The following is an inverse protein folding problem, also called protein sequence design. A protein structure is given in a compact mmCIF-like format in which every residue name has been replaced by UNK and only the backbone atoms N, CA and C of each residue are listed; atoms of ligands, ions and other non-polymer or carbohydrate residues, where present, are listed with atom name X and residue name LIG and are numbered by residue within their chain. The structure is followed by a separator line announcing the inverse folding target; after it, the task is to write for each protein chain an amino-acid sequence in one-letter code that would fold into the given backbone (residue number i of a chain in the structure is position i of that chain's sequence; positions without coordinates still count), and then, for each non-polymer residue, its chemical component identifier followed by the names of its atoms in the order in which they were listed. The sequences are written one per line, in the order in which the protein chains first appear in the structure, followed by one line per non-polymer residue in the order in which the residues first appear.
data_IF_225256530792
#
_entry.id   IF_225256530792
#
_cell.length_a   1.000
_cell.length_b   1.000
_cell.length_c   1.000
_cell.angle_alpha   90.00
_cell.angle_beta   90.00
_cell.angle_gamma   90.00
#
_symmetry.space_group_name_H-M   'P 1'
#
loop_
_entity.id
_entity.type
_entity.pdbx_description
1 polymer ?
#
# COMPACT_ATOMS: atom_id res chain seq x y z
N UNK A 1 -6.50 3.04 4.81
CA UNK A 1 -5.97 1.46 5.83
C UNK A 1 -4.61 1.19 5.91
N UNK A 2 -3.38 1.86 5.43
CA UNK A 2 -1.84 1.93 5.43
C UNK A 2 -1.80 3.28 6.12
N UNK A 3 -2.06 4.18 5.94
CA UNK A 3 -2.06 5.63 6.72
C UNK A 3 -2.36 5.59 8.23
N UNK A 4 -3.78 4.90 8.18
CA UNK A 4 -4.41 4.35 9.87
C UNK A 4 -3.21 4.11 10.92
N UNK A 5 -2.50 2.81 9.93
CA UNK A 5 -1.62 1.70 10.65
C UNK A 5 -0.30 2.14 11.32
N UNK A 6 0.06 3.55 10.19
CA UNK A 6 1.42 3.75 10.13
C UNK A 6 1.03 4.80 11.72
N UNK A 7 -0.31 5.63 11.67
CA UNK A 7 -0.37 6.89 13.34
C UNK A 7 -0.99 5.89 13.91
N UNK A 8 -1.60 4.69 14.47
CA UNK A 8 -1.33 3.61 15.48
C UNK A 8 0.35 3.44 15.71
N UNK A 9 1.09 3.17 15.14
CA UNK A 9 2.37 3.05 15.22
C UNK A 9 3.01 4.04 15.81
N UNK A 10 3.02 5.28 15.36
CA UNK A 10 3.50 5.68 15.88
C UNK A 10 2.90 6.81 16.95
N UNK A 11 1.60 6.87 17.42
CA UNK A 11 1.49 7.05 18.42
C UNK A 11 1.53 5.96 20.06
N UNK A 12 1.64 4.81 19.12
CA UNK A 12 1.41 3.91 20.26
C UNK A 12 3.01 2.74 20.61
N UNK A 13 3.58 2.78 19.36
CA UNK A 13 5.27 2.24 18.99
C UNK A 13 4.50 0.88 19.23
N UNK A 14 3.25 0.09 19.21
CA UNK A 14 3.23 -1.56 19.10
C UNK A 14 3.89 -1.55 17.83
N UNK A 15 4.83 -2.80 17.59
CA UNK A 15 5.18 -3.23 16.56
C UNK A 15 3.93 -4.47 15.95
N UNK A 16 2.92 -4.82 16.56
CA UNK A 16 1.80 -5.31 15.76
C UNK A 16 1.41 -4.37 13.96
N UNK A 17 1.52 -3.44 14.42
CA UNK A 17 1.00 -2.32 13.13
C UNK A 17 2.11 -2.65 12.05
N UNK A 18 3.34 -2.75 12.42
CA UNK A 18 3.72 -2.99 11.33
C UNK A 18 4.48 -4.10 10.37
N UNK A 19 3.61 -5.45 11.54
CA UNK A 19 3.40 -6.31 11.11
C UNK A 19 2.40 -6.97 10.24
N UNK A 20 1.37 -5.80 10.42
CA UNK A 20 0.13 -5.79 9.80
C UNK A 20 0.43 -5.06 8.35
N UNK A 21 1.43 -3.90 8.01
CA UNK A 21 1.83 -3.50 7.31
C UNK A 21 2.40 -4.41 6.43
N UNK A 22 3.66 -5.23 6.79
CA UNK A 22 3.59 -6.22 6.04
C UNK A 22 3.26 -7.06 5.73
N UNK A 23 2.27 -7.34 6.44
CA UNK A 23 1.35 -8.86 5.42
C UNK A 23 0.65 -7.93 4.58
N UNK A 24 0.21 -6.60 4.37
CA UNK A 24 -0.60 -5.72 3.58
C UNK A 24 0.61 -5.56 2.17
N UNK A 25 1.48 -5.23 2.76
CA UNK A 25 2.80 -5.31 1.41
C UNK A 25 2.85 -6.30 0.71
N UNK A 26 3.17 -8.07 1.58
CA UNK A 26 2.95 -9.32 0.69
C UNK A 26 2.23 -9.16 -0.37
N UNK A 27 0.61 -8.81 0.28
CA UNK A 27 -0.23 -9.23 -0.66
C UNK A 27 -0.04 -8.36 -1.64
N UNK A 28 -0.29 -6.80 -1.77
CA UNK A 28 0.21 -6.30 -2.82
C UNK A 28 0.96 -6.75 -3.90
N UNK A 29 2.29 -7.23 -3.08
CA UNK A 29 3.19 -7.70 -4.34
C UNK A 29 2.77 -8.59 -4.81
N UNK A 30 1.74 -9.91 -4.34
CA UNK A 30 0.99 -11.11 -4.64
C UNK A 30 0.29 -10.81 -5.78
N UNK A 31 -0.56 -10.19 -5.22
CA UNK A 31 -1.74 -9.67 -6.08
C UNK A 31 -1.59 -8.71 -6.97
N UNK A 32 -1.18 -7.55 -6.90
CA UNK A 32 -1.37 -6.23 -7.78
C UNK A 32 0.27 -6.21 -8.63
N UNK A 33 1.07 -7.08 -8.32
CA UNK A 33 2.20 -6.55 -9.66
C UNK A 33 1.93 -7.32 -10.12
N UNK A 34 2.63 -6.44 -12.01
CA UNK A 34 2.34 -6.63 -13.26
C UNK A 34 4.28 -6.82 -13.59
N UNK A 35 4.42 -7.41 -14.72
CA UNK A 35 5.61 -7.31 -15.55
C UNK A 35 5.86 -5.76 -15.24
N UNK A 36 5.35 -4.67 -15.36
CA UNK A 36 5.50 -3.59 -15.92
C UNK A 36 5.40 -2.12 -14.57
N UNK A 37 4.33 -2.75 -13.49
CA UNK A 37 4.52 -1.91 -11.87
C UNK A 37 3.44 -2.74 -11.57
N UNK A 38 2.22 -1.91 -10.84
CA UNK A 38 0.87 -1.84 -10.33
C UNK A 38 -0.04 -2.29 -10.97
N UNK A 39 -1.60 -2.91 -10.49
CA UNK A 39 -2.22 -2.72 -10.73
C UNK A 39 -3.30 -3.01 -10.10
N UNK A 40 -4.53 -2.46 -9.82
CA UNK A 40 -5.74 -2.97 -9.35
C UNK A 40 -6.05 -3.85 -9.72
N UNK A 41 -7.49 -4.29 -8.42
CA UNK A 41 -7.97 -5.59 -8.67
C UNK A 41 -9.53 -5.21 -9.42
N UNK A 42 -9.86 -6.20 -10.39
CA UNK A 42 -11.22 -6.29 -10.63
C UNK A 42 -12.35 -6.32 -9.40
N UNK A 43 -11.72 -7.55 -9.08
CA UNK A 43 -12.76 -8.22 -8.24
C UNK A 43 -11.54 -8.92 -6.74
N UNK A 44 -12.05 -8.80 -6.18
CA UNK A 44 -11.13 -8.99 -5.05
C UNK A 44 -11.48 -10.09 -4.04
N UNK A 45 -12.89 -11.23 -4.34
CA UNK A 45 -12.76 -12.20 -4.21
C UNK A 45 -12.62 -13.34 -5.14
N UNK A 46 -12.26 -13.38 -6.33
CA UNK A 46 -11.47 -13.80 -7.06
C UNK A 46 -10.36 -14.97 -6.75
N UNK A 47 -10.66 -15.83 -6.22
CA UNK A 47 -9.81 -16.90 -5.95
C UNK A 47 -9.08 -17.69 -7.11
N UNK A 48 -8.10 -17.41 -7.83
CA UNK A 48 -7.16 -18.70 -8.62
C UNK A 48 -7.63 -19.64 -8.34
N UNK A 49 -7.62 -20.05 -7.31
CA UNK A 49 -7.95 -21.74 -6.83
C UNK A 49 -8.87 -21.99 -6.53
N UNK A 50 -9.64 -21.85 -6.77
CA UNK A 50 -11.75 -21.26 -6.76
C UNK A 50 -11.96 -22.56 -7.64
N UNK A 51 -11.78 -23.62 -8.03
CA UNK A 51 -13.10 -23.50 -9.05
C UNK A 51 -14.25 -23.60 -8.85
N UNK A 52 -14.52 -22.31 -9.39
CA UNK A 52 -15.77 -21.71 -9.28
C UNK A 52 -17.03 -22.48 -8.93
N UNK A 53 -18.23 -22.32 -8.21
CA UNK A 53 -19.51 -23.23 -9.18
C UNK A 53 -19.74 -23.55 -9.95
N UNK A 54 -19.56 -22.07 -10.94
CA UNK A 54 -19.74 -22.16 -12.69
C UNK A 54 -18.85 -22.76 -13.19
N UNK A 55 -18.00 -23.63 -12.63
CA UNK A 55 -17.02 -24.42 -13.53
C UNK A 55 -17.67 -25.59 -13.23
N UNK A 56 -18.81 -26.51 -12.23
CA UNK A 56 -19.39 -27.63 -12.08
C UNK A 56 -20.96 -27.10 -13.45
N UNK A 57 -21.56 -26.36 -13.35
CA UNK A 57 -22.54 -26.57 -14.38
C UNK A 57 -21.91 -26.57 -15.97
N UNK A 58 -20.79 -26.18 -15.89
CA UNK A 58 -19.92 -25.88 -17.02
C UNK A 58 -19.28 -27.40 -17.70
N UNK A 59 -19.04 -28.06 -16.39
CA UNK A 59 -18.70 -29.53 -16.43
C UNK A 59 -20.07 -30.45 -16.59
N UNK A 60 -21.36 -30.27 -16.10
CA UNK A 60 -22.25 -30.82 -16.41
C UNK A 60 -22.88 -30.57 -17.73
N UNK A 61 -22.82 -29.39 -18.63
CA UNK A 61 -22.74 -29.10 -19.40
C UNK A 61 -21.83 -29.59 -20.39
N UNK A 62 -20.67 -29.77 -20.10
CA UNK A 62 -19.48 -31.03 -20.86
C UNK A 62 -19.84 -32.14 -21.13
N UNK A 63 -19.83 -32.48 -19.99
CA UNK A 63 -20.89 -34.08 -20.23
C UNK A 63 -22.24 -34.64 -21.25
N UNK A 64 -22.24 -33.64 -20.79
CA UNK A 64 -24.09 -34.13 -21.87
C UNK A 64 -24.02 -33.26 -23.39
N UNK A 65 -22.74 -32.70 -23.60
CA UNK A 65 -22.49 -32.02 -25.15
C UNK A 65 -21.77 -32.77 -25.87
N UNK A 66 -21.11 -33.62 -25.00
CA UNK A 66 -19.78 -34.40 -25.57
C UNK A 66 -20.38 -35.26 -26.29
N UNK A 67 -21.80 -35.96 -26.67
CA UNK A 67 -22.12 -37.27 -27.44
C UNK A 67 -22.52 -36.70 -29.20
N UNK A 68 -22.39 -35.45 -29.24
CA UNK A 68 -23.17 -34.48 -30.10
C UNK A 68 -22.59 -33.24 -30.71
N UNK A 69 -21.43 -33.62 -31.88
CA UNK A 69 -21.43 -32.21 -32.77
C UNK A 69 -20.09 -31.53 -32.50
N UNK A 70 -19.08 -31.81 -33.41
CA UNK A 70 -17.92 -30.79 -33.22
C UNK A 70 -18.05 -29.65 -33.71
N UNK A 71 -18.33 -28.68 -32.38
CA UNK A 71 -18.68 -27.02 -32.38
C UNK A 71 -17.23 -26.23 -31.68
N UNK A 72 -17.75 -24.67 -32.17
CA UNK A 72 -16.20 -24.31 -32.30
C UNK A 72 -15.90 -23.76 -30.81
N UNK A 73 -14.51 -24.11 -30.79
CA UNK A 73 -13.67 -23.92 -29.83
C UNK A 73 -13.77 -22.03 -28.73
N UNK A 74 -14.70 -21.83 -28.00
CA UNK A 74 -14.48 -20.65 -28.00
C UNK A 74 -13.46 -20.82 -26.45
N UNK A 75 -12.53 -20.01 -27.13
CA UNK A 75 -10.85 -20.02 -26.20
C UNK A 75 -11.76 -19.14 -25.13
N UNK A 76 -11.71 -19.98 -23.85
CA UNK A 76 -12.59 -19.23 -22.29
C UNK A 76 -11.35 -18.11 -22.34
N UNK A 77 -10.73 -17.02 -22.87
CA UNK A 77 -10.18 -15.89 -22.21
C UNK A 77 -9.96 -15.52 -20.77
N UNK A 78 -9.20 -16.15 -19.79
CA UNK A 78 -8.95 -15.71 -18.24
C UNK A 78 -8.56 -14.34 -18.68
N UNK A 79 -9.67 -13.78 -18.33
CA UNK A 79 -8.96 -12.12 -18.64
C UNK A 79 -8.35 -12.00 -16.92
N UNK A 80 -6.84 -11.27 -16.99
CA UNK A 80 -6.23 -11.32 -15.83
C UNK A 80 -6.97 -10.28 -14.76
N UNK A 81 -7.06 -10.46 -13.84
CA UNK A 81 -8.08 -9.38 -12.56
C UNK A 81 -7.46 -8.33 -12.56
N UNK A 82 -7.01 -7.50 -12.94
CA UNK A 82 -6.14 -6.63 -12.96
C UNK A 82 -7.23 -5.40 -13.97
N UNK A 83 -7.08 -4.29 -13.24
CA UNK A 83 -7.63 -3.23 -14.14
C UNK A 83 -6.97 -2.29 -14.92
N UNK A 84 -5.69 -2.55 -15.06
CA UNK A 84 -4.33 -2.11 -16.30
C UNK A 84 -4.09 -0.78 -15.82
N UNK A 85 -4.65 -0.31 -14.22
CA UNK A 85 -4.69 0.98 -13.88
C UNK A 85 -3.60 1.25 -12.58
N UNK A 86 -2.41 2.04 -12.95
CA UNK A 86 -1.52 2.46 -11.70
C UNK A 86 -2.11 3.52 -11.07
N UNK A 87 -2.84 3.71 -10.41
CA UNK A 87 -2.82 5.23 -9.52
C UNK A 87 -2.03 5.85 -8.69
N UNK A 88 -1.95 6.72 -9.15
CA UNK A 88 -0.91 8.20 -8.60
C UNK A 88 -0.89 7.67 -6.99
N UNK A 89 -2.05 8.06 -6.56
CA UNK A 89 -1.82 7.83 -4.87
C UNK A 89 -1.21 6.68 -4.39
N UNK A 90 -1.10 5.43 -5.12
CA UNK A 90 -0.55 4.14 -4.68
C UNK A 90 1.00 4.81 -4.34
N UNK A 91 1.74 5.02 -5.28
CA UNK A 91 3.31 5.54 -5.22
C UNK A 91 3.12 6.90 -3.56
N UNK A 92 2.52 7.68 -4.04
CA UNK A 92 2.53 8.82 -3.11
C UNK A 92 2.54 8.45 -1.38
N UNK A 93 1.07 7.90 -1.37
CA UNK A 93 0.85 7.38 0.10
C UNK A 93 1.05 6.17 0.29
N UNK A 94 0.71 5.20 -0.17
CA UNK A 94 0.54 3.51 -0.23
C UNK A 94 1.69 3.18 -0.24
N UNK A 95 2.76 3.54 -0.88
CA UNK A 95 4.00 2.94 -0.53
C UNK A 95 4.95 4.17 0.67
N UNK A 96 4.35 5.64 0.35
CA UNK A 96 5.07 6.46 1.25
C UNK A 96 4.79 5.73 2.95
N UNK A 97 3.65 5.59 3.06
CA UNK A 97 3.57 5.02 4.65
C UNK A 97 3.94 3.70 5.19
N UNK A 98 3.75 2.82 3.61
CA UNK A 98 4.36 1.60 4.39
C UNK A 98 6.00 1.91 4.31
N UNK A 99 7.11 2.41 3.93
CA UNK A 99 7.86 3.13 3.93
C UNK A 99 8.50 3.73 5.63
N UNK A 100 7.23 4.70 5.66
CA UNK A 100 7.13 5.29 6.94
C UNK A 100 7.70 4.43 8.02
N UNK A 101 6.52 3.05 7.98
CA UNK A 101 6.36 2.51 9.09
C UNK A 101 7.16 1.37 9.29
N UNK A 102 8.28 1.71 8.70
CA UNK A 102 9.49 0.84 8.83
C UNK A 102 10.76 1.83 8.98
N UNK A 103 10.61 2.84 9.00
CA UNK A 103 11.36 3.76 9.26
C UNK A 103 11.59 4.38 10.85
N UNK A 104 12.72 4.73 11.53
CA UNK A 104 12.33 5.22 12.63
C UNK A 104 11.86 6.87 12.67
N UNK A 105 11.57 6.76 13.90
CA UNK A 105 10.59 7.82 14.45
C UNK A 105 11.13 9.46 14.00
N UNK A 106 12.68 9.51 13.84
CA UNK A 106 12.69 11.00 14.07
C UNK A 106 13.06 11.27 12.45
N UNK A 107 12.87 10.08 11.70
CA UNK A 107 13.07 10.86 10.05
C UNK A 107 11.67 11.70 9.73
N UNK A 108 10.12 11.62 10.07
CA UNK A 108 9.50 12.63 10.35
C UNK A 108 8.88 12.39 11.61
N UNK A 109 9.19 13.29 12.47
CA UNK A 109 8.28 13.33 13.68
C UNK A 109 6.95 14.22 13.16
N UNK A 110 5.76 13.66 13.74
CA UNK A 110 4.52 14.21 14.27
C UNK A 110 4.17 15.14 14.87
N UNK A 111 5.27 15.68 15.86
CA UNK A 111 5.36 16.73 16.54
C UNK A 111 5.84 18.17 15.66
N UNK A 112 6.82 17.69 14.42
CA UNK A 112 7.05 18.65 13.29
C UNK A 112 6.34 19.16 11.96
N UNK A 113 5.96 17.99 11.70
CA UNK A 113 5.29 17.83 10.54
C UNK A 113 3.99 17.64 10.42
N UNK A 114 3.09 18.36 9.85
CA UNK A 114 1.79 17.49 9.48
C UNK A 114 1.06 17.05 7.83
N UNK A 115 1.34 15.94 7.85
CA UNK A 115 0.76 15.26 6.36
C UNK A 115 -1.17 15.96 6.04
N UNK A 116 -0.92 16.39 4.35
CA UNK A 116 -2.13 16.88 4.00
C UNK A 116 -2.51 15.07 3.81
N UNK A 117 -3.91 15.57 3.00
CA UNK A 117 -4.89 14.44 2.53
C UNK A 117 -3.99 13.18 1.50
N UNK A 118 -2.66 13.82 0.56
CA UNK A 118 -2.04 13.16 -0.27
C UNK A 118 -1.08 12.58 0.08
N UNK A 119 -0.59 12.48 2.25
CA UNK A 119 0.36 12.34 2.29
C UNK A 119 2.04 13.51 1.88
N UNK A 120 1.23 14.58 1.81
CA UNK A 120 2.70 15.48 1.41
C UNK A 120 2.99 16.10 3.14
N UNK A 121 4.34 15.77 3.24
CA UNK A 121 4.66 16.50 4.76
C UNK A 121 5.11 17.36 4.79
N UNK A 122 3.93 18.74 5.40
CA UNK A 122 4.39 20.21 5.62
C UNK A 122 4.70 20.58 6.85
N UNK A 123 5.99 21.05 6.96
CA UNK A 123 6.48 21.75 7.78
C UNK A 123 6.02 22.48 9.12
N UNK A 124 5.41 22.18 10.32
CA UNK A 124 4.71 23.35 11.03
C UNK A 124 6.03 24.27 11.59
N UNK A 125 5.71 25.78 11.43
CA UNK A 125 6.46 26.68 11.49
C UNK A 125 6.51 27.06 12.93
N UNK A 126 7.05 26.16 13.85
CA UNK A 126 7.54 26.66 15.52
C UNK A 126 8.34 27.93 15.15
N UNK A 127 8.00 29.12 15.69
CA UNK A 127 8.84 30.36 15.61
C UNK A 127 10.40 30.36 16.20
N UNK A 128 11.44 31.40 15.44
CA UNK A 128 12.49 31.66 16.28
C UNK A 128 13.13 31.41 17.54
N UNK A 129 13.99 30.56 17.06
CA UNK A 129 14.48 29.66 18.39
C UNK A 129 15.55 30.68 18.36
N UNK A 130 15.41 32.25 19.30
CA UNK A 130 16.87 33.17 19.99
C UNK A 130 17.58 32.01 20.46
N UNK A 131 18.66 31.31 19.64
CA UNK A 131 19.66 31.43 20.06
C UNK A 131 20.46 32.49 21.17
N UNK A 132 20.05 32.30 22.42
CA UNK A 132 20.72 33.55 22.98
C UNK A 132 22.50 33.22 23.00
N UNK A 133 22.97 33.93 22.10
CA UNK A 133 24.18 34.43 22.08
C UNK A 133 24.65 34.43 23.57
N UNK A 134 25.15 33.73 24.00
CA UNK A 134 26.07 34.77 24.90
C UNK A 134 27.08 35.84 25.30
N UNK A 135 25.96 36.95 26.00
CA UNK A 135 26.77 37.74 26.15
C UNK A 135 27.32 37.10 27.56
N UNK A 136 28.81 36.97 27.76
CA UNK A 136 29.77 36.96 28.86
C UNK A 136 31.16 37.86 27.64
N UNK A 137 30.76 38.61 28.01
CA UNK A 137 31.52 39.71 28.89
C UNK A 137 33.36 39.13 28.64
N UNK A 138 34.05 40.14 27.68
CA UNK A 138 35.53 40.35 27.27
C UNK A 138 36.08 40.62 29.06
N UNK A 139 36.95 39.80 29.52
CA UNK A 139 37.69 40.16 31.05
C UNK A 139 39.46 39.64 30.75
N UNK A 140 40.05 40.96 30.55
CA UNK A 140 41.02 41.22 30.23
C UNK A 140 42.34 39.87 30.73
N UNK A 141 43.36 39.79 29.84
CA UNK A 141 44.01 39.33 30.49
C UNK A 141 45.28 40.23 30.77
N UNK A 142 45.66 40.21 32.26
CA UNK A 142 46.72 40.81 32.74
C UNK A 142 47.92 39.92 32.99
#
# INVERSE_FOLDING_TARGET
VVESIFYAYRVTGDTKYQKWGWKIFKQLVKHCKTPTGFSGLRDVMMDKNRKGYDDVDNMITREVNKSTIGGNRHHKNYESNWDDMQHSYFLAETLKYLYLLFNDHNLISLDEYVFNTEAHPIRIGGGTTRTNRSKTSFESVK
#
